data_IF_393879858193
#
_entry.id   IF_393879858193
#
_cell.length_a   1.000
_cell.length_b   1.000
_cell.length_c   1.000
_cell.angle_alpha   90.00
_cell.angle_beta   90.00
_cell.angle_gamma   90.00
#
_symmetry.space_group_name_H-M   'P 1'
#
loop_
_entity.id
_entity.type
_entity.pdbx_description
1 polymer ?
#
# COMPACT_ATOMS: atom_id res chain seq x y z
N UNK A 1 -51.70 -1.25 -12.91
CA UNK A 1 -50.48 -0.41 -12.18
C UNK A 1 -49.26 -1.02 -11.50
N UNK A 2 -49.04 -1.77 -11.88
CA UNK A 2 -47.76 -2.69 -11.66
C UNK A 2 -46.09 -1.90 -12.15
N UNK A 3 -46.35 -1.24 -13.81
CA UNK A 3 -45.23 -0.98 -14.04
C UNK A 3 -44.94 0.60 -13.65
N UNK A 4 -45.16 1.14 -13.34
CA UNK A 4 -44.49 2.45 -12.51
C UNK A 4 -43.72 2.28 -11.50
N UNK A 5 -43.88 1.25 -11.13
CA UNK A 5 -42.97 0.82 -9.75
C UNK A 5 -41.55 -0.09 -10.04
N UNK A 6 -41.15 -0.28 -11.34
CA UNK A 6 -40.00 -1.02 -11.66
C UNK A 6 -38.60 0.06 -11.82
N UNK A 7 -39.10 1.43 -12.28
CA UNK A 7 -38.24 2.62 -12.47
C UNK A 7 -37.42 2.74 -11.21
N UNK A 8 -37.86 2.74 -9.87
CA UNK A 8 -37.49 3.26 -8.56
C UNK A 8 -36.24 2.57 -7.92
N UNK A 9 -36.38 1.25 -8.44
CA UNK A 9 -34.97 0.27 -7.60
C UNK A 9 -34.34 0.76 -8.50
N UNK A 10 -33.73 0.96 -9.82
CA UNK A 10 -32.49 0.66 -10.59
C UNK A 10 -31.89 2.00 -10.07
N UNK A 11 -32.32 3.15 -9.48
CA UNK A 11 -31.25 4.16 -9.55
C UNK A 11 -31.03 3.92 -7.73
N UNK A 12 -31.04 3.34 -7.00
CA UNK A 12 -30.78 2.78 -5.66
C UNK A 12 -29.53 2.31 -5.16
N UNK A 13 -29.29 1.81 -6.84
CA UNK A 13 -27.67 0.47 -6.83
C UNK A 13 -26.76 1.67 -6.73
N UNK A 14 -26.49 2.70 -7.66
CA UNK A 14 -25.78 3.61 -7.68
C UNK A 14 -25.15 4.72 -6.35
N UNK A 15 -26.08 4.47 -5.22
CA UNK A 15 -25.42 5.60 -4.50
C UNK A 15 -24.82 4.45 -3.18
N UNK A 16 -24.29 3.21 -3.47
CA UNK A 16 -22.94 2.40 -2.54
C UNK A 16 -21.96 3.21 -2.47
N UNK A 17 -21.54 3.82 -1.78
CA UNK A 17 -20.60 3.81 -0.65
C UNK A 17 -19.05 4.91 -1.55
N UNK A 18 -19.55 6.30 -1.55
CA UNK A 18 -18.53 6.87 -1.14
C UNK A 18 -17.58 7.39 0.01
N UNK A 19 -17.40 6.16 0.68
CA UNK A 19 -17.24 6.26 1.81
C UNK A 19 -15.08 5.99 1.80
N UNK A 20 -14.53 6.91 2.01
CA UNK A 20 -12.95 7.41 1.65
C UNK A 20 -12.41 5.24 2.33
N UNK A 21 -12.19 4.92 1.29
CA UNK A 21 -11.63 3.63 1.12
C UNK A 21 -10.38 3.51 1.43
N UNK A 22 -9.49 2.93 2.38
CA UNK A 22 -8.34 2.54 3.20
C UNK A 22 -7.64 1.70 1.67
N UNK A 23 -7.05 2.13 0.61
CA UNK A 23 -6.42 1.22 0.15
C UNK A 23 -4.60 1.10 0.74
N UNK A 24 -4.60 0.22 0.27
CA UNK A 24 -3.01 -0.58 0.52
C UNK A 24 -2.69 -0.60 -1.13
N UNK A 25 -1.04 -0.03 -0.83
CA UNK A 25 -0.48 -0.40 -2.45
C UNK A 25 0.84 -1.27 -1.82
N UNK A 26 1.54 -2.29 -2.73
CA UNK A 26 2.61 -3.27 -2.54
C UNK A 26 3.68 -2.44 -3.82
N UNK A 27 4.62 -2.75 -3.05
CA UNK A 27 5.59 -1.99 -4.37
C UNK A 27 7.17 -2.56 -4.04
N UNK A 28 7.76 -2.39 -4.80
CA UNK A 28 9.22 -3.15 -5.36
C UNK A 28 10.23 -2.12 -6.44
N UNK A 29 11.69 -2.29 -5.54
CA UNK A 29 12.62 -1.18 -6.35
C UNK A 29 13.47 -2.45 -6.68
N UNK A 30 14.13 -2.68 -8.03
CA UNK A 30 15.24 -3.56 -7.97
C UNK A 30 16.06 -3.48 -9.27
N UNK A 31 17.24 -4.09 -8.61
CA UNK A 31 18.40 -3.52 -9.94
C UNK A 31 19.22 -2.32 -9.14
N UNK A 32 19.98 -1.95 -8.26
CA UNK A 32 20.87 -1.15 -7.74
C UNK A 32 22.23 -1.08 -7.67
N UNK A 33 22.34 0.03 -7.63
CA UNK A 33 24.22 -0.18 -7.42
C UNK A 33 24.57 -0.07 -5.73
N UNK A 34 25.77 -0.46 -5.98
CA UNK A 34 25.94 -0.85 -4.18
C UNK A 34 27.49 -1.59 -4.32
N UNK A 35 28.36 -0.61 -3.39
CA UNK A 35 29.74 -1.29 -3.35
C UNK A 35 30.48 -0.99 -4.67
N UNK A 36 30.21 -0.54 -5.68
CA UNK A 36 31.24 -0.21 -7.08
C UNK A 36 30.63 -1.50 -7.90
N UNK A 37 29.18 -1.52 -7.41
CA UNK A 37 29.06 -2.70 -8.58
C UNK A 37 27.42 -2.78 -8.85
N UNK A 38 26.29 -3.53 -9.79
CA UNK A 38 25.18 -3.33 -9.98
C UNK A 38 24.84 -4.63 -8.99
N UNK A 39 23.60 -4.56 -8.27
CA UNK A 39 23.42 -5.61 -7.99
C UNK A 39 21.36 -5.99 -7.88
N UNK A 40 21.66 -7.19 -8.07
CA UNK A 40 20.30 -7.60 -8.63
C UNK A 40 19.14 -7.87 -7.28
N UNK A 41 19.39 -7.09 -5.93
CA UNK A 41 18.71 -7.01 -5.24
C UNK A 41 17.63 -6.45 -5.39
N UNK A 42 16.39 -6.67 -4.57
CA UNK A 42 14.30 -6.47 -4.58
C UNK A 42 14.54 -5.68 -3.22
N UNK A 43 13.68 -4.38 -2.90
CA UNK A 43 13.65 -3.88 -1.77
C UNK A 43 12.26 -3.69 -2.14
N UNK A 44 11.99 -4.29 -1.00
CA UNK A 44 10.30 -4.35 -1.37
C UNK A 44 9.34 -2.95 -0.33
N UNK A 45 8.24 -2.75 -0.38
CA UNK A 45 7.68 -2.35 0.24
C UNK A 45 5.84 -2.10 0.54
N UNK A 46 5.36 -1.37 1.43
CA UNK A 46 3.74 -1.59 1.38
C UNK A 46 3.05 -0.23 1.52
N UNK A 47 2.28 0.00 1.58
CA UNK A 47 2.03 1.33 1.93
C UNK A 47 0.21 1.68 1.96
N UNK A 48 -0.58 2.05 3.14
CA UNK A 48 -1.72 2.10 3.00
C UNK A 48 -2.27 3.68 3.41
N UNK A 49 -3.15 4.04 2.46
CA UNK A 49 -3.68 5.66 2.24
C UNK A 49 -5.17 5.94 2.37
N UNK A 50 -5.55 7.16 3.02
CA UNK A 50 -6.95 7.15 2.15
C UNK A 50 -7.62 7.93 1.77
N UNK A 51 -7.87 8.63 0.96
CA UNK A 51 -8.49 9.77 -0.48
C UNK A 51 -9.35 10.99 0.83
N UNK A 52 -8.86 11.13 1.75
CA UNK A 52 -9.64 12.62 2.22
C UNK A 52 -10.13 13.46 2.11
N UNK A 53 -9.80 13.96 0.84
CA UNK A 53 -10.03 14.90 0.17
C UNK A 53 -10.22 14.92 -1.49
N UNK A 54 -10.24 13.65 -2.19
CA UNK A 54 -10.76 13.09 -2.96
C UNK A 54 -10.74 13.64 -4.35
N UNK A 55 -9.21 13.99 -4.17
CA UNK A 55 -7.90 14.51 -5.53
C UNK A 55 -7.48 13.80 -6.23
N UNK A 56 -7.64 12.15 -5.89
CA UNK A 56 -6.79 11.21 -6.26
C UNK A 56 -4.92 10.94 -6.23
N UNK A 57 -4.92 12.08 -5.68
CA UNK A 57 -3.29 12.24 -5.39
C UNK A 57 -2.98 11.93 -3.95
N UNK A 58 -2.59 10.92 -3.38
CA UNK A 58 -2.06 10.41 -1.69
C UNK A 58 -0.99 11.22 -1.32
N UNK A 59 -1.50 12.11 -0.39
CA UNK A 59 0.00 13.01 0.10
C UNK A 59 0.17 12.23 1.81
N UNK A 60 1.18 13.19 2.19
CA UNK A 60 1.66 12.64 3.50
C UNK A 60 0.55 12.69 4.69
N UNK A 61 -0.23 13.17 4.58
CA UNK A 61 -1.51 13.13 5.49
C UNK A 61 -2.84 12.39 5.53
N UNK A 62 -2.31 11.43 3.92
CA UNK A 62 -3.21 10.76 3.69
C UNK A 62 -2.85 9.07 4.20
N UNK A 63 -1.49 9.52 4.07
CA UNK A 63 -0.61 7.98 5.01
C UNK A 63 -1.39 7.85 6.03
N UNK A 64 -1.54 6.44 6.09
CA UNK A 64 -2.13 5.67 7.19
C UNK A 64 -0.94 4.72 7.57
N UNK A 65 0.05 3.95 7.13
CA UNK A 65 1.11 3.23 7.19
C UNK A 65 2.32 3.30 5.99
N UNK A 66 3.06 2.79 6.17
CA UNK A 66 4.25 3.22 5.25
C UNK A 66 5.13 1.62 6.26
N UNK A 67 5.79 1.10 5.30
CA UNK A 67 6.71 0.31 5.09
C UNK A 67 7.49 0.29 4.26
N UNK A 68 8.81 0.20 4.22
CA UNK A 68 9.96 -0.16 3.50
C UNK A 68 10.59 -1.06 3.58
N UNK A 69 11.42 -1.79 3.35
CA UNK A 69 12.15 -3.34 3.29
C UNK A 69 11.44 -3.93 4.81
N UNK A 70 12.36 -4.14 5.55
CA UNK A 70 11.89 -4.89 6.90
C UNK A 70 11.60 -3.39 8.34
N UNK A 71 11.38 -2.46 7.70
CA UNK A 71 11.08 -1.27 8.78
C UNK A 71 9.78 -0.43 8.70
N UNK A 72 9.06 -0.13 9.38
CA UNK A 72 7.60 0.50 9.81
C UNK A 72 8.24 2.16 10.31
N UNK A 73 7.87 2.93 9.31
CA UNK A 73 7.68 4.75 9.38
C UNK A 73 6.44 4.88 10.07
N UNK A 74 5.41 4.67 9.37
CA UNK A 74 4.20 4.85 9.92
C UNK A 74 3.58 3.76 9.99
N UNK A 75 2.77 3.60 10.85
CA UNK A 75 3.06 3.65 12.56
C UNK A 75 4.55 3.55 12.88
N UNK A 76 5.20 4.86 13.55
CA UNK A 76 6.77 5.18 14.38
C UNK A 76 6.43 4.17 15.57
N UNK A 77 7.04 3.20 15.21
CA UNK A 77 6.87 2.02 16.50
C UNK A 77 8.68 1.54 16.81
N UNK A 78 8.81 1.47 18.23
CA UNK A 78 9.63 0.85 18.99
C UNK A 78 10.05 -0.66 18.08
N UNK A 79 11.13 -1.26 17.63
CA UNK A 79 11.29 -2.62 17.33
C UNK A 79 11.91 -3.42 18.75
N UNK A 80 11.59 -4.88 18.53
CA UNK A 80 12.49 -5.18 20.29
C UNK A 80 13.74 -5.01 20.09
N UNK A 81 14.17 -4.46 21.33
CA UNK A 81 15.47 -4.21 21.93
C UNK A 81 16.14 -3.31 21.85
N UNK A 82 15.11 -2.05 21.01
CA UNK A 82 15.19 -0.64 20.73
C UNK A 82 14.20 0.36 21.94
N UNK A 83 15.91 0.96 22.87
CA UNK A 83 14.86 2.04 23.89
C UNK A 83 14.62 2.91 23.09
N UNK A 84 14.88 3.13 21.86
CA UNK A 84 14.20 4.68 21.36
C UNK A 84 14.36 4.26 19.88
N UNK A 85 13.08 5.05 19.54
CA UNK A 85 12.53 4.71 18.17
C UNK A 85 12.26 6.47 17.39
N UNK A 86 12.78 6.95 16.33
CA UNK A 86 12.31 8.47 15.50
C UNK A 86 11.97 7.68 13.86
N UNK A 87 10.93 8.19 13.81
CA UNK A 87 10.69 8.01 12.45
C UNK A 87 10.56 9.47 11.94
N UNK A 88 10.60 10.00 10.68
CA UNK A 88 9.95 11.31 10.27
C UNK A 88 10.50 10.89 8.59
N UNK A 89 8.57 11.44 8.22
CA UNK A 89 8.14 11.22 6.63
C UNK A 89 8.42 12.67 5.79
N UNK A 90 9.62 12.90 5.51
CA UNK A 90 9.50 14.59 4.98
C UNK A 90 8.88 14.65 4.07
N UNK A 91 8.60 13.62 2.84
CA UNK A 91 7.73 13.81 1.99
C UNK A 91 6.95 12.68 1.64
N UNK A 92 5.55 12.46 0.77
CA UNK A 92 4.91 11.06 0.24
C UNK A 92 4.02 11.78 -0.50
N UNK A 93 4.25 11.41 -1.70
CA UNK A 93 3.27 11.59 -2.79
C UNK A 93 3.05 10.56 -3.58
N UNK A 94 1.52 10.08 -3.75
CA UNK A 94 1.59 8.63 -4.86
C UNK A 94 0.38 9.04 -5.61
N UNK A 95 0.17 9.35 -7.04
CA UNK A 95 -0.52 9.28 -7.69
C UNK A 95 -0.99 7.73 -8.82
N UNK A 96 -1.73 7.11 -8.84
CA UNK A 96 -1.97 5.89 -9.77
C UNK A 96 -1.48 5.83 -10.44
N UNK A 97 -1.12 4.95 -11.13
CA UNK A 97 -0.35 5.07 -12.46
C UNK A 97 0.99 6.05 -12.82
N UNK A 98 1.45 6.85 -11.72
CA UNK A 98 2.17 7.59 -11.93
C UNK A 98 3.57 6.94 -11.05
N UNK A 99 4.73 7.78 -10.77
CA UNK A 99 5.74 7.26 -9.62
C UNK A 99 5.30 7.55 -8.15
N UNK A 100 5.73 6.68 -7.32
CA UNK A 100 5.54 6.79 -5.86
C UNK A 100 7.34 7.67 -5.25
N UNK A 101 6.71 8.74 -4.88
CA UNK A 101 7.57 9.83 -4.08
C UNK A 101 7.23 9.73 -2.74
N UNK A 102 9.12 9.38 -1.83
CA UNK A 102 8.90 9.46 -0.77
C UNK A 102 10.31 9.74 -0.33
N UNK A 103 10.14 10.45 1.12
CA UNK A 103 11.56 10.89 1.60
C UNK A 103 11.51 10.43 3.19
N UNK A 104 12.12 9.36 3.63
CA UNK A 104 12.06 8.97 5.51
C UNK A 104 12.89 8.43 6.00
N UNK A 105 13.21 8.98 7.49
CA UNK A 105 14.18 8.44 7.49
C UNK A 105 13.83 7.50 9.26
N UNK A 106 15.05 7.24 9.44
CA UNK A 106 14.37 6.52 10.96
C UNK A 106 15.85 6.31 11.85
N UNK A 107 15.22 6.49 13.16
CA UNK A 107 16.67 6.39 14.39
C UNK A 107 15.84 5.20 15.03
N UNK A 108 17.31 4.21 14.76
CA UNK A 108 17.02 3.12 16.00
C UNK A 108 17.98 3.50 17.44
N UNK A 109 17.83 3.58 18.57
CA UNK A 109 18.59 3.66 19.74
C UNK A 109 18.39 2.15 20.55
N UNK A 110 19.36 1.89 20.89
CA UNK A 110 19.67 0.86 22.34
C UNK A 110 20.47 0.90 22.82
N UNK A 111 20.80 0.12 24.27
CA UNK A 111 22.03 0.42 24.89
C UNK A 111 23.58 0.63 24.28
N UNK A 112 23.72 -0.69 23.38
CA UNK A 112 24.97 -0.18 22.69
C UNK A 112 25.23 0.24 20.84
N UNK A 113 23.89 0.50 20.69
CA UNK A 113 24.25 0.54 19.48
C UNK A 113 22.94 2.27 19.11
N UNK A 114 23.26 2.67 17.61
CA UNK A 114 22.62 3.81 17.59
C UNK A 114 22.53 3.52 15.96
N UNK A 115 21.46 3.04 15.25
CA UNK A 115 21.48 2.68 13.71
C UNK A 115 20.52 4.09 13.19
N UNK A 116 20.90 4.74 12.24
CA UNK A 116 20.25 5.51 10.76
C UNK A 116 19.73 5.30 9.50
N UNK A 117 18.31 4.92 9.22
CA UNK A 117 17.89 4.40 8.05
C UNK A 117 17.54 5.94 7.20
N UNK A 118 18.22 6.02 6.23
CA UNK A 118 17.24 6.37 5.24
C UNK A 118 16.98 6.18 4.07
N UNK A 119 15.76 6.45 3.47
CA UNK A 119 14.76 6.29 2.45
C UNK A 119 14.64 7.40 1.29
N UNK A 120 14.81 7.75 0.13
CA UNK A 120 14.52 8.41 -0.80
C UNK A 120 14.25 7.40 -2.04
N UNK A 121 13.25 7.79 -2.63
CA UNK A 121 12.62 7.04 -3.74
C UNK A 121 13.86 8.08 -4.81
N UNK A 122 13.96 7.15 -5.95
CA UNK A 122 14.77 8.15 -7.15
C UNK A 122 16.44 8.49 -6.45
N UNK A 123 16.67 8.14 -5.71
CA UNK A 123 18.19 8.65 -4.92
C UNK A 123 18.37 7.33 -4.19
N UNK A 124 18.40 7.14 -2.99
CA UNK A 124 19.29 6.01 -2.28
C UNK A 124 18.62 5.44 -1.17
N UNK A 125 18.68 4.50 -0.43
CA UNK A 125 17.92 3.62 0.59
C UNK A 125 19.56 3.51 1.44
N UNK A 126 19.78 3.22 2.76
CA UNK A 126 21.00 2.80 2.89
C UNK A 126 20.51 2.66 5.17
N UNK A 127 21.67 2.45 5.45
CA UNK A 127 21.89 2.85 6.83
C UNK A 127 23.07 3.23 7.36
N UNK A 128 23.47 3.61 8.43
CA UNK A 128 24.82 3.14 9.45
C UNK A 128 24.13 3.18 10.79
N UNK A 129 25.25 2.86 11.12
CA UNK A 129 25.13 1.80 12.07
C UNK A 129 26.27 2.32 13.38
N UNK A 130 26.49 2.47 14.02
CA UNK A 130 27.30 3.07 15.17
C UNK A 130 27.26 2.34 16.55
N UNK A 131 28.26 2.09 17.04
CA UNK A 131 28.38 1.64 19.07
C UNK A 131 28.59 2.10 19.76
N UNK A 132 28.03 2.73 20.97
CA UNK A 132 28.54 2.79 22.09
C UNK A 132 30.20 2.68 22.24
N UNK A 133 30.85 0.96 22.34
CA UNK A 133 31.68 0.92 22.94
C UNK A 133 32.84 1.20 22.17
N UNK A 134 32.60 2.04 21.20
CA UNK A 134 33.93 2.35 19.51
C UNK A 134 33.97 1.72 18.95
N UNK A 135 35.17 2.12 17.54
CA UNK A 135 34.81 1.04 16.28
C UNK A 135 35.02 1.94 15.31
N UNK A 136 34.59 1.63 13.80
CA UNK A 136 34.62 1.75 12.66
C UNK A 136 32.84 1.65 12.39
N UNK A 137 31.91 2.80 12.02
CA UNK A 137 30.77 2.79 12.01
C UNK A 137 30.38 1.74 10.67
N UNK A 138 29.25 0.87 10.59
CA UNK A 138 29.30 0.08 9.88
C UNK A 138 28.37 1.26 8.39
N UNK A 139 28.24 0.84 7.42
CA UNK A 139 27.39 1.70 6.62
C UNK A 139 27.23 0.62 5.35
N UNK A 140 25.73 0.99 4.57
CA UNK A 140 25.52 0.26 3.28
C UNK A 140 24.58 1.14 2.25
N UNK A 141 25.03 1.22 1.29
CA UNK A 141 23.60 2.09 0.63
C UNK A 141 23.71 1.38 -0.86
N UNK A 142 21.95 1.33 -1.00
CA UNK A 142 21.73 1.04 -2.36
C UNK A 142 21.26 2.32 -2.62
N UNK A 143 21.76 2.68 -4.04
CA UNK A 143 21.71 3.87 -5.23
C UNK A 143 20.75 3.27 -6.04
N UNK A 144 19.96 4.03 -6.54
CA UNK A 144 19.28 4.32 -8.00
C UNK A 144 19.86 4.59 -8.87
N UNK A 145 20.22 4.25 -10.26
CA UNK A 145 20.28 4.21 -11.46
C UNK A 145 18.78 4.37 -12.07
N UNK A 146 19.53 4.26 -13.89
CA UNK A 146 18.46 4.50 -14.85
C UNK A 146 18.20 2.80 -14.80
N UNK A 147 18.86 1.92 -14.12
CA UNK A 147 18.38 0.45 -14.45
C UNK A 147 17.72 0.16 -13.37
N UNK A 148 17.28 0.93 -12.42
CA UNK A 148 16.55 0.52 -10.95
C UNK A 148 15.23 0.73 -11.49
N UNK A 149 14.53 -0.68 -11.85
CA UNK A 149 13.05 -0.74 -11.80
C UNK A 149 12.12 -0.83 -11.07
N UNK A 150 10.44 -0.29 -11.17
CA UNK A 150 9.93 0.23 -10.19
C UNK A 150 8.24 -0.49 -10.66
N UNK A 151 8.12 -0.92 -9.72
CA UNK A 151 6.90 -2.18 -9.75
C UNK A 151 5.83 -1.43 -8.12
N UNK A 152 4.65 -1.30 -8.62
CA UNK A 152 3.86 -1.18 -7.91
C UNK A 152 2.40 -1.70 -8.43
N UNK A 153 1.68 -1.94 -6.95
CA UNK A 153 0.16 -3.50 -7.40
C UNK A 153 -0.78 -2.76 -6.23
N UNK A 154 -2.06 -2.16 -6.54
CA UNK A 154 -2.95 -2.10 -5.67
C UNK A 154 -3.35 -3.82 -5.37
N UNK A 155 -3.42 -3.94 -3.69
CA UNK A 155 -4.02 -5.18 -3.30
C UNK A 155 -5.04 -4.76 -2.99
N UNK A 156 -6.01 -6.09 -4.03
CA UNK A 156 -7.26 -6.21 -3.96
C UNK A 156 -7.99 -6.15 -2.35
N UNK A 157 -9.20 -5.49 -1.88
CA UNK A 157 -9.45 -5.58 -1.12
C UNK A 157 -10.52 -7.11 -0.50
N UNK A 158 -10.36 -7.82 0.65
CA UNK A 158 -10.74 -9.16 0.91
C UNK A 158 -12.43 -9.09 0.69
N UNK A 159 -13.38 -7.93 0.67
CA UNK A 159 -14.13 -7.78 0.95
C UNK A 159 -15.17 -7.56 -0.86
N UNK A 160 -13.89 -7.06 -1.80
CA UNK A 160 -14.21 -6.74 -2.90
C UNK A 160 -14.36 -8.34 -3.66
N UNK A 161 -13.93 -9.92 -3.02
CA UNK A 161 -14.11 -10.94 -3.66
C UNK A 161 -15.58 -11.43 -3.00
N UNK A 162 -16.05 -11.09 -1.79
CA UNK A 162 -17.48 -11.19 -1.08
C UNK A 162 -18.77 -10.32 -2.17
N UNK A 163 -18.19 -9.16 -2.16
CA UNK A 163 -18.99 -8.66 -3.27
C UNK A 163 -19.52 -9.38 -4.30
N UNK A 164 -18.03 -9.77 -5.10
CA UNK A 164 -18.31 -10.38 -6.12
C UNK A 164 -18.82 -11.81 -5.98
N UNK A 165 -18.53 -12.41 -5.10
CA UNK A 165 -19.54 -13.35 -4.75
C UNK A 165 -20.81 -13.66 -4.69
N UNK A 166 -21.21 -12.65 -3.89
CA UNK A 166 -22.32 -12.30 -3.41
C UNK A 166 -23.40 -12.01 -4.92
N UNK A 167 -22.80 -11.46 -5.58
CA UNK A 167 -23.56 -10.49 -7.27
C UNK A 167 -23.68 -11.68 -7.57
N UNK A 168 -22.79 -12.81 -8.03
CA UNK A 168 -22.92 -13.65 -8.43
C UNK A 168 -23.50 -14.96 -8.32
N UNK A 169 -23.86 -15.05 -6.20
CA UNK A 169 -25.12 -15.71 -6.32
C UNK A 169 -26.41 -15.32 -6.32
N UNK A 170 -26.02 -14.16 -6.71
CA UNK A 170 -27.58 -13.44 -6.45
C UNK A 170 -28.24 -13.70 -8.41
N UNK A 171 -27.50 -13.32 -9.25
CA UNK A 171 -27.44 -13.93 -10.60
C UNK A 171 -28.15 -15.33 -10.77
N UNK A 172 -27.24 -16.04 -10.09
CA UNK A 172 -27.83 -17.63 -10.18
C UNK A 172 -29.02 -17.40 -9.42
N UNK A 173 -29.20 -17.23 -8.45
CA UNK A 173 -30.45 -17.35 -7.76
C UNK A 173 -31.75 -16.61 -8.84
N UNK A 174 -31.67 -15.43 -9.11
CA UNK A 174 -32.04 -15.06 -10.42
C UNK A 174 -32.62 -15.56 -11.03
N UNK A 175 -31.83 -16.08 -12.01
CA UNK A 175 -31.62 -17.15 -13.24
C UNK A 175 -33.02 -18.26 -13.09
N UNK A 176 -32.37 -19.09 -12.02
CA UNK A 176 -33.28 -20.36 -11.45
C UNK A 176 -34.53 -20.09 -11.17
N UNK A 177 -34.91 -18.75 -10.54
CA UNK A 177 -36.55 -18.29 -10.67
C UNK A 177 -36.99 -18.24 -11.62
N UNK A 178 -36.18 -17.69 -12.96
CA UNK A 178 -37.27 -17.60 -14.14
C UNK A 178 -37.31 -18.85 -15.27
N UNK A 179 -37.04 -20.11 -14.49
CA UNK A 179 -36.81 -20.70 -15.39
C UNK A 179 -37.66 -21.58 -14.75
N UNK A 180 -38.06 -21.62 -13.34
CA UNK A 180 -39.29 -22.18 -12.53
C UNK A 180 -40.74 -21.11 -13.12
N UNK A 181 -40.79 -20.45 -13.45
CA UNK A 181 -42.00 -19.72 -13.53
C UNK A 181 -42.60 -20.22 -15.46
N UNK A 182 -42.01 -20.59 -15.85
CA UNK A 182 -41.87 -20.98 -17.26
C UNK A 182 -42.76 -22.75 -17.39
N UNK A 183 -42.64 -22.97 -16.69
CA UNK A 183 -43.13 -24.36 -16.17
C UNK A 183 -44.32 -24.67 -15.44
N UNK A 184 -45.16 -23.57 -15.20
CA UNK A 184 -46.54 -23.77 -14.52
C UNK A 184 -47.74 -22.62 -15.94
N UNK A 185 -47.38 -23.00 -16.99
CA UNK A 185 -49.19 -22.70 -17.59
C UNK A 185 -48.76 -24.11 -18.64
N UNK A 186 -48.35 -25.16 -18.16
CA UNK A 186 -48.75 -26.41 -18.55
C UNK A 186 -49.50 -27.27 -17.90
N UNK A 187 -50.92 -27.57 -17.28
CA UNK A 187 -51.45 -28.00 -16.27
C UNK A 187 -52.62 -28.00 -16.00
#
# INVERSE_FOLDING_TARGET
>A
MLKKLLCGAAMMACAMSAHAEVKVFDFSYQNFFQDYRDVTDILKGQFSVEDKNGDGVYGASELIAFKFVNHSYAPCANESGDNETSCSINSFSYQPGGLLNFSMDKTRRNDWSDTYYTARSGDRYGFTSWSSGGGQPYYTAYLWTENTQFSITAVPEPQTYMMLGAGLLALFGAARRRSASTAKLES
#
